data_IF_234417903250
#
_entry.id   IF_234417903250
#
_cell.length_a   1.000
_cell.length_b   1.000
_cell.length_c   1.000
_cell.angle_alpha   90.00
_cell.angle_beta   90.00
_cell.angle_gamma   90.00
#
_symmetry.space_group_name_H-M   'P 1'
#
loop_
_entity.id
_entity.type
_entity.pdbx_description
1 polymer ?
#
# COMPACT_ATOMS: atom_id res chain seq x y z
N UNK A 1 38.61 10.39 20.86
CA UNK A 1 38.63 9.25 21.22
C UNK A 1 37.88 8.30 20.42
N UNK A 2 36.55 9.12 21.37
CA UNK A 2 34.94 7.86 20.89
C UNK A 2 35.00 8.03 19.46
N UNK A 3 34.95 9.38 18.77
CA UNK A 3 34.38 9.35 17.42
C UNK A 3 34.88 8.71 16.83
N UNK A 4 36.01 8.06 16.80
CA UNK A 4 36.90 7.48 15.51
C UNK A 4 36.28 5.97 15.63
N UNK A 5 36.15 5.62 16.66
CA UNK A 5 35.24 4.03 16.88
C UNK A 5 34.10 4.10 15.93
N UNK A 6 33.24 4.61 15.75
CA UNK A 6 31.79 4.78 15.48
C UNK A 6 31.99 4.78 13.89
N UNK A 7 33.11 5.53 13.00
CA UNK A 7 33.37 5.49 11.95
C UNK A 7 33.09 3.98 10.98
N UNK A 8 33.85 3.09 12.11
CA UNK A 8 33.78 1.62 11.26
C UNK A 8 32.25 0.81 11.78
N UNK A 9 31.14 1.41 12.03
CA UNK A 9 30.13 0.44 12.44
C UNK A 9 29.09 1.14 11.46
N UNK A 10 29.35 2.31 11.12
CA UNK A 10 28.27 2.97 9.99
C UNK A 10 29.21 2.22 8.82
N UNK A 11 29.82 1.39 8.23
CA UNK A 11 31.12 0.94 7.30
C UNK A 11 31.63 2.11 6.74
N UNK A 12 32.73 2.15 5.68
CA UNK A 12 33.65 3.23 5.31
C UNK A 12 32.37 3.60 4.35
N UNK A 13 31.33 3.54 3.94
CA UNK A 13 30.58 3.90 2.63
C UNK A 13 28.96 3.86 2.90
N UNK A 14 28.42 3.93 4.30
CA UNK A 14 26.72 3.88 4.86
C UNK A 14 26.68 4.69 5.21
N UNK A 15 27.08 5.92 5.97
CA UNK A 15 26.78 6.88 6.23
C UNK A 15 28.03 8.04 6.65
N UNK A 16 27.97 8.74 5.47
CA UNK A 16 28.69 9.51 5.00
C UNK A 16 28.89 10.80 6.31
N UNK A 17 29.73 10.57 7.23
CA UNK A 17 29.87 11.54 8.62
C UNK A 17 31.26 12.14 8.34
N UNK A 18 30.46 13.58 8.54
CA UNK A 18 31.64 14.74 8.78
C UNK A 18 31.70 14.78 9.98
N UNK A 19 33.15 14.49 10.75
CA UNK A 19 33.75 15.22 11.66
C UNK A 19 34.63 16.12 11.55
N UNK A 20 34.47 17.65 12.62
CA UNK A 20 34.86 18.71 12.40
C UNK A 20 36.95 18.33 12.97
N UNK A 21 37.66 18.72 12.69
CA UNK A 21 38.65 18.56 13.16
C UNK A 21 39.27 19.32 14.72
N UNK A 22 38.36 20.28 14.49
CA UNK A 22 38.79 21.02 15.91
C UNK A 22 37.84 21.30 16.61
N UNK A 23 36.85 20.73 16.62
CA UNK A 23 35.73 20.37 17.43
C UNK A 23 35.02 19.06 18.14
N UNK A 24 35.81 18.30 17.21
CA UNK A 24 35.56 16.87 16.88
C UNK A 24 34.18 16.63 17.48
N UNK A 25 32.98 17.32 16.19
CA UNK A 25 31.81 17.15 16.26
C UNK A 25 31.57 16.63 15.25
N UNK A 26 31.02 15.20 14.87
CA UNK A 26 30.24 14.38 13.99
C UNK A 26 29.06 15.02 13.63
N UNK A 27 28.72 14.92 12.28
CA UNK A 27 27.42 15.43 11.65
C UNK A 27 27.61 14.53 10.12
N UNK A 28 25.75 14.09 10.27
CA UNK A 28 25.05 13.10 9.26
C UNK A 28 25.70 13.95 7.64
N UNK A 29 26.50 14.34 6.99
CA UNK A 29 26.92 14.24 5.20
C UNK A 29 25.55 14.25 4.56
N UNK A 30 25.37 12.46 4.42
CA UNK A 30 24.83 11.71 3.67
C UNK A 30 24.14 10.52 3.67
N UNK A 31 22.52 10.96 4.48
CA UNK A 31 21.85 9.95 5.10
C UNK A 31 21.10 8.49 4.49
N UNK A 32 21.41 8.74 3.17
CA UNK A 32 21.19 8.04 1.38
C UNK A 32 21.36 7.10 1.51
N UNK A 33 23.21 6.92 2.47
CA UNK A 33 24.31 5.81 1.83
C UNK A 33 23.84 5.01 3.20
N UNK A 34 22.33 5.40 4.13
CA UNK A 34 22.02 4.00 4.82
C UNK A 34 21.78 2.76 4.49
N UNK A 35 22.47 1.33 4.91
CA UNK A 35 21.34 0.93 4.77
C UNK A 35 20.70 0.30 5.62
N UNK A 36 21.04 0.63 7.17
CA UNK A 36 19.86 0.41 8.47
C UNK A 36 20.00 -0.34 9.14
N UNK A 37 21.24 -1.01 9.07
CA UNK A 37 22.15 -1.84 9.60
C UNK A 37 21.33 -2.17 11.31
N UNK A 38 21.57 -1.17 11.63
CA UNK A 38 20.92 -0.51 13.15
C UNK A 38 21.64 -0.91 14.03
N UNK A 39 23.29 -0.99 13.72
CA UNK A 39 24.43 -1.42 14.41
C UNK A 39 25.03 -0.62 15.59
N UNK A 40 24.00 0.73 15.58
CA UNK A 40 24.17 1.80 16.45
C UNK A 40 23.47 1.29 17.95
N UNK A 41 22.50 0.31 17.74
CA UNK A 41 21.75 -0.23 18.93
C UNK A 41 22.73 -1.37 19.74
N UNK A 42 23.56 -1.65 18.85
CA UNK A 42 24.71 -2.81 20.21
C UNK A 42 25.93 -1.49 21.02
N UNK A 43 25.33 -0.47 20.90
CA UNK A 43 26.38 0.58 21.75
C UNK A 43 25.71 1.40 22.71
N UNK A 44 25.84 1.20 24.11
CA UNK A 44 24.76 1.80 24.70
C UNK A 44 24.93 3.49 24.78
N UNK A 45 26.19 3.73 24.62
CA UNK A 45 26.55 5.22 24.59
C UNK A 45 26.01 5.97 23.58
N UNK A 46 25.44 5.06 22.40
CA UNK A 46 24.75 6.06 21.36
C UNK A 46 22.65 5.85 21.60
N UNK A 47 22.44 5.08 22.76
CA UNK A 47 21.29 4.85 22.79
C UNK A 47 20.34 6.22 22.83
N UNK A 48 20.83 7.56 23.86
CA UNK A 48 20.46 8.59 23.63
C UNK A 48 20.80 9.58 22.89
N UNK A 49 21.29 9.46 21.75
CA UNK A 49 22.50 10.24 21.09
C UNK A 49 21.96 10.30 19.83
N UNK A 50 21.59 9.08 19.31
CA UNK A 50 21.36 8.46 17.68
C UNK A 50 19.73 8.23 17.62
N UNK A 51 19.04 9.16 16.96
CA UNK A 51 17.40 8.58 16.30
C UNK A 51 17.55 8.79 15.20
N UNK A 52 17.08 7.23 14.41
CA UNK A 52 17.21 7.44 13.24
C UNK A 52 15.59 6.90 13.31
N UNK A 53 15.58 7.98 11.58
CA UNK A 53 14.05 7.89 11.19
C UNK A 53 13.87 7.71 9.88
N UNK A 54 12.65 7.30 9.37
CA UNK A 54 12.27 7.21 7.68
C UNK A 54 11.26 8.19 7.51
N UNK A 55 11.90 9.23 6.45
CA UNK A 55 10.61 10.26 6.24
C UNK A 55 10.09 9.54 5.14
N UNK A 56 8.58 8.98 5.72
CA UNK A 56 7.29 8.62 4.92
C UNK A 56 6.86 9.24 3.56
N UNK A 57 7.71 10.37 3.19
CA UNK A 57 7.23 11.16 1.87
C UNK A 57 8.22 10.99 1.36
N UNK A 58 9.43 10.69 1.62
CA UNK A 58 10.76 10.39 0.47
C UNK A 58 11.32 9.09 0.30
N UNK A 59 10.55 8.65 -1.02
CA UNK A 59 10.54 7.32 -1.90
C UNK A 59 11.79 7.31 -2.56
N UNK A 60 12.97 6.59 -2.26
CA UNK A 60 13.76 5.86 -3.18
C UNK A 60 14.08 4.96 -4.05
N UNK A 61 13.92 4.67 -5.57
CA UNK A 61 13.18 3.29 -6.32
C UNK A 61 14.58 3.29 -7.88
N UNK A 62 14.52 2.17 -7.41
CA UNK A 62 16.06 1.48 -8.29
C UNK A 62 15.26 0.68 -9.14
N UNK A 63 15.21 0.95 -10.51
CA UNK A 63 14.36 0.28 -11.66
C UNK A 63 15.39 -0.32 -12.67
N UNK A 64 15.69 -1.42 -12.07
CA UNK A 64 16.70 -2.20 -13.50
C UNK A 64 16.15 -3.00 -14.42
N UNK A 65 16.33 -2.72 -15.49
CA UNK A 65 15.91 -3.62 -17.08
C UNK A 65 16.65 -4.83 -17.24
N UNK A 66 16.11 -6.25 -17.65
CA UNK A 66 16.68 -6.99 -18.51
C UNK A 66 17.46 -7.10 -20.01
N UNK A 67 16.75 -5.91 -20.17
CA UNK A 67 16.81 -5.83 -21.62
C UNK A 67 16.66 -4.39 -22.00
N UNK A 68 17.79 -3.44 -21.67
CA UNK A 68 17.39 -1.69 -21.61
C UNK A 68 17.36 -0.94 -23.04
N UNK A 69 18.12 -1.79 -24.06
CA UNK A 69 17.89 -1.30 -25.12
C UNK A 69 16.28 -1.62 -25.97
N UNK A 70 15.36 -2.26 -25.58
CA UNK A 70 14.19 -2.56 -26.28
C UNK A 70 13.18 -2.00 -24.61
N UNK A 71 13.71 -1.74 -24.02
CA UNK A 71 12.86 -1.78 -22.39
C UNK A 71 13.37 -0.84 -21.39
N UNK A 72 14.01 0.92 -21.61
CA UNK A 72 14.67 1.14 -20.35
C UNK A 72 13.34 1.45 -19.40
N UNK A 73 14.79 1.47 -18.66
CA UNK A 73 13.90 1.85 -17.25
C UNK A 73 12.64 2.94 -16.59
N UNK A 74 13.01 3.98 -17.47
CA UNK A 74 12.25 4.88 -17.76
C UNK A 74 10.73 4.59 -18.30
N UNK A 75 10.87 3.83 -19.40
CA UNK A 75 9.55 3.09 -20.47
C UNK A 75 9.28 2.66 -19.62
N UNK A 76 9.48 1.69 -18.16
CA UNK A 76 8.76 0.75 -17.62
C UNK A 76 8.02 1.19 -16.38
N UNK A 77 9.08 2.63 -15.94
CA UNK A 77 7.81 3.50 -14.38
C UNK A 77 6.57 4.00 -15.76
N UNK A 78 7.10 4.56 -16.72
CA UNK A 78 5.99 5.27 -17.19
C UNK A 78 4.57 4.07 -17.75
N UNK A 79 4.92 2.73 -18.30
CA UNK A 79 4.13 2.02 -18.43
C UNK A 79 3.43 1.60 -17.18
N UNK A 80 4.22 1.20 -16.13
CA UNK A 80 3.20 0.96 -14.50
C UNK A 80 2.34 2.44 -14.16
N UNK A 81 2.72 3.13 -14.40
CA UNK A 81 1.75 4.29 -14.48
C UNK A 81 0.64 4.31 -14.77
N UNK A 82 0.96 4.21 -16.42
CA UNK A 82 -0.66 3.96 -17.74
C UNK A 82 -1.16 2.63 -16.73
N UNK A 83 -0.37 1.67 -16.09
CA UNK A 83 -1.29 0.47 -16.11
C UNK A 83 -2.44 1.08 -14.63
N UNK A 84 -1.69 1.55 -13.80
CA UNK A 84 -2.40 2.49 -12.39
C UNK A 84 -3.89 3.16 -12.88
N UNK A 85 -3.39 4.29 -13.63
CA UNK A 85 -4.15 4.96 -14.51
C UNK A 85 -5.36 4.37 -14.92
N UNK A 86 -5.26 3.49 -15.78
CA UNK A 86 -6.20 2.52 -16.81
C UNK A 86 -7.02 1.84 -15.74
N UNK A 87 -6.30 0.96 -14.66
CA UNK A 87 -7.11 0.59 -13.28
C UNK A 87 -8.41 1.70 -12.55
N UNK A 88 -7.78 2.54 -12.33
CA UNK A 88 -8.21 3.54 -11.69
C UNK A 88 -9.91 4.29 -12.88
N UNK A 89 -9.21 4.38 -13.68
CA UNK A 89 -10.01 5.11 -15.13
C UNK A 89 -11.50 3.84 -15.11
N UNK A 90 -10.87 2.39 -15.11
CA UNK A 90 -12.08 1.55 -15.24
C UNK A 90 -12.54 1.17 -14.02
N UNK A 91 -12.38 1.53 -13.06
CA UNK A 91 -13.33 1.26 -11.68
C UNK A 91 -14.08 2.58 -11.56
N UNK A 92 -13.48 3.95 -11.54
CA UNK A 92 -14.36 5.08 -11.47
C UNK A 92 -15.57 4.69 -12.98
N UNK A 93 -15.18 4.13 -14.04
CA UNK A 93 -16.71 3.84 -14.95
C UNK A 93 -17.51 2.98 -14.64
N UNK A 94 -16.94 2.18 -13.68
CA UNK A 94 -17.55 1.30 -13.44
C UNK A 94 -18.58 1.64 -12.07
N UNK A 95 -18.07 2.23 -11.02
CA UNK A 95 -18.52 2.51 -9.99
C UNK A 95 -19.74 3.82 -10.31
N UNK A 96 -19.50 4.55 -10.96
CA UNK A 96 -20.41 5.46 -11.66
C UNK A 96 -21.76 4.52 -12.34
N UNK A 97 -21.57 3.70 -12.54
CA UNK A 97 -23.07 2.79 -13.26
C UNK A 97 -23.73 2.42 -12.19
N UNK A 98 -25.35 3.34 -12.59
CA UNK A 98 -26.33 2.30 -11.61
C UNK A 98 -26.26 1.28 -11.42
N UNK A 99 -26.60 0.78 -10.20
CA UNK A 99 -26.88 -0.34 -9.98
C UNK A 99 -25.38 -1.36 -9.55
N UNK A 100 -24.43 -0.65 -9.81
CA UNK A 100 -23.07 -1.03 -9.42
C UNK A 100 -22.86 -1.55 -7.88
N UNK A 101 -22.58 -2.50 -7.13
CA UNK A 101 -22.18 -3.03 -5.76
C UNK A 101 -24.08 -2.77 -4.65
N UNK A 102 -24.79 -3.14 -5.68
CA UNK A 102 -26.38 -2.84 -5.45
C UNK A 102 -26.85 -4.24 -4.74
N UNK A 103 -26.29 -5.22 -5.11
CA UNK A 103 -26.88 -6.54 -4.36
C UNK A 103 -26.90 -6.53 -2.98
N UNK A 104 -28.28 -6.59 -2.58
CA UNK A 104 -28.30 -6.42 -0.90
C UNK A 104 -27.28 -7.64 -0.38
N UNK A 105 -26.74 -7.89 0.36
CA UNK A 105 -25.91 -8.60 1.59
C UNK A 105 -26.87 -9.79 2.11
N UNK A 106 -27.28 -10.60 1.47
CA UNK A 106 -28.60 -11.67 2.19
C UNK A 106 -27.51 -12.30 3.32
N UNK A 107 -28.16 -12.24 4.33
CA UNK A 107 -27.82 -12.48 6.05
C UNK A 107 -27.11 -14.41 5.53
N UNK A 108 -25.78 -14.50 5.46
CA UNK A 108 -25.28 -15.81 5.91
C UNK A 108 -24.81 -16.08 7.14
N UNK A 109 -25.41 -17.15 7.84
CA UNK A 109 -25.46 -17.73 9.01
C UNK A 109 -24.16 -18.81 8.68
N UNK A 110 -23.01 -18.73 9.68
CA UNK A 110 -21.79 -19.54 9.79
C UNK A 110 -21.56 -20.86 8.57
N UNK A 111 -21.03 -20.61 7.83
CA UNK A 111 -19.89 -21.45 7.55
C UNK A 111 -19.22 -20.97 6.12
N UNK A 112 -18.05 -21.35 5.44
CA UNK A 112 -17.42 -21.05 4.90
C UNK A 112 -17.19 -22.13 3.55
N UNK A 113 -17.94 -22.63 3.13
CA UNK A 113 -18.37 -23.64 1.41
C UNK A 113 -18.42 -22.69 0.54
N UNK A 114 -17.47 -22.40 -0.23
CA UNK A 114 -17.51 -22.23 -1.87
C UNK A 114 -18.52 -22.79 -2.95
N UNK A 115 -19.98 -21.78 -2.17
CA UNK A 115 -20.58 -22.31 -3.64
C UNK A 115 -20.68 -21.26 -4.42
N UNK A 116 -20.08 -21.11 -5.35
CA UNK A 116 -20.30 -20.28 -6.35
C UNK A 116 -21.77 -19.93 -6.99
N UNK A 117 -22.44 -19.60 -6.26
CA UNK A 117 -23.62 -19.34 -6.76
C UNK A 117 -24.00 -18.95 -8.78
N UNK A 118 -24.55 -18.86 -9.16
CA UNK A 118 -24.58 -18.44 -10.17
C UNK A 118 -25.46 -17.60 -10.82
N UNK A 119 -25.32 -16.32 -10.06
CA UNK A 119 -25.38 -15.02 -10.26
C UNK A 119 -25.14 -14.07 -10.68
N UNK A 120 -25.03 -13.26 -11.93
CA UNK A 120 -24.64 -12.00 -12.04
C UNK A 120 -23.36 -11.97 -13.48
N UNK A 121 -23.73 -12.11 -14.45
CA UNK A 121 -22.86 -12.00 -15.53
C UNK A 121 -22.48 -10.65 -15.15
N UNK A 122 -23.41 -9.52 -14.55
CA UNK A 122 -23.04 -8.21 -15.31
C UNK A 122 -22.18 -7.80 -14.05
N UNK A 123 -21.69 -8.03 -13.11
CA UNK A 123 -20.46 -7.87 -12.38
C UNK A 123 -19.38 -8.09 -12.54
N UNK A 124 -18.73 -8.31 -13.52
CA UNK A 124 -17.84 -8.44 -13.68
C UNK A 124 -17.09 -8.48 -15.90
N UNK A 125 -16.60 -7.19 -15.82
CA UNK A 125 -16.04 -6.73 -16.87
C UNK A 125 -14.65 -6.96 -17.12
N UNK A 126 -14.15 -6.17 -18.41
CA UNK A 126 -12.75 -6.87 -19.05
C UNK A 126 -11.56 -5.95 -18.84
N UNK A 127 -11.04 -6.28 -18.52
CA UNK A 127 -9.59 -5.04 -18.60
C UNK A 127 -8.58 -5.87 -19.30
N UNK A 128 -7.62 -5.26 -19.93
CA UNK A 128 -6.24 -5.56 -21.51
C UNK A 128 -7.11 -7.31 -21.51
N UNK A 129 -8.34 -7.43 -21.57
CA UNK A 129 -8.66 -9.02 -21.68
C UNK A 129 -9.12 -10.06 -20.89
N UNK A 130 -8.28 -9.20 -19.61
CA UNK A 130 -8.60 -10.59 -18.26
C UNK A 130 -10.25 -9.42 -17.67
N UNK A 131 -10.23 -10.84 -16.99
CA UNK A 131 -11.67 -11.05 -15.99
C UNK A 131 -11.56 -9.80 -14.84
N UNK A 132 -11.91 -8.77 -14.64
CA UNK A 132 -12.23 -7.97 -13.76
C UNK A 132 -13.79 -7.90 -12.93
N UNK A 133 -13.44 -7.27 -11.43
CA UNK A 133 -14.60 -7.26 -10.87
C UNK A 133 -14.25 -7.04 -9.15
N UNK A 134 -15.69 -6.05 -9.01
CA UNK A 134 -14.91 -5.54 -7.17
C UNK A 134 -16.96 -6.21 -6.71
N UNK A 135 -16.35 -7.02 -5.51
CA UNK A 135 -17.85 -7.47 -4.93
C UNK A 135 -17.92 -7.24 -3.59
N UNK A 136 -18.64 -7.16 -2.72
CA UNK A 136 -18.89 -6.73 -1.29
C UNK A 136 -18.95 -8.39 -0.84
N UNK A 137 -17.97 -9.04 -0.28
CA UNK A 137 -17.98 -10.31 0.59
C UNK A 137 -18.78 -9.72 1.61
N UNK A 138 -18.45 -8.71 2.68
CA UNK A 138 -19.00 -9.20 3.77
C UNK A 138 -19.18 -7.30 4.43
N UNK A 139 -20.29 -6.95 5.01
CA UNK A 139 -20.54 -5.85 5.48
C UNK A 139 -21.59 -5.73 6.51
N UNK A 140 -20.56 -5.31 8.28
CA UNK A 140 -21.13 -5.31 9.40
C UNK A 140 -22.33 -4.50 9.60
N UNK A 141 -23.40 -5.08 10.32
CA UNK A 141 -24.75 -4.10 10.40
C UNK A 141 -25.05 -3.09 10.94
N UNK A 142 -23.47 -2.59 11.75
CA UNK A 142 -23.11 -1.24 11.78
C UNK A 142 -22.45 -0.26 10.84
N UNK A 143 -22.37 -0.57 9.46
CA UNK A 143 -21.70 -0.23 8.58
C UNK A 143 -20.29 0.36 9.17
N UNK A 144 -19.81 -0.43 10.14
CA UNK A 144 -18.34 0.40 10.53
C UNK A 144 -17.22 -0.81 9.30
N UNK A 145 -17.57 -2.02 9.63
CA UNK A 145 -16.68 -2.72 8.61
C UNK A 145 -16.95 -3.26 7.21
N UNK A 146 -15.97 -3.77 6.06
CA UNK A 146 -16.71 -4.15 5.40
C UNK A 146 -15.27 -4.94 4.68
N UNK A 147 -15.53 -5.50 3.83
CA UNK A 147 -14.14 -6.43 2.97
C UNK A 147 -15.29 -6.34 1.33
N UNK A 148 -14.31 -6.61 0.74
CA UNK A 148 -14.43 -6.54 -0.94
C UNK A 148 -13.75 -7.69 -0.78
N UNK A 149 -13.59 -8.11 -2.36
CA UNK A 149 -13.21 -9.22 -3.61
C UNK A 149 -13.16 -8.52 -4.93
N UNK A 150 -12.07 -8.03 -5.06
CA UNK A 150 -11.21 -7.81 -6.55
C UNK A 150 -10.97 -8.62 -7.16
N UNK A 151 -11.63 -8.85 -8.42
CA UNK A 151 -11.62 -10.23 -9.03
C UNK A 151 -10.53 -9.64 -10.22
N UNK A 152 -9.19 -10.38 -11.13
CA UNK A 152 -8.56 -10.28 -11.57
C UNK A 152 -7.74 -9.12 -11.43
N UNK A 153 -7.34 -8.89 -10.24
CA UNK A 153 -6.67 -7.66 -9.25
C UNK A 153 -5.40 -7.76 -8.66
N UNK A 154 -4.36 -7.23 -8.33
CA UNK A 154 -3.22 -7.63 -7.35
C UNK A 154 -2.97 -6.43 -6.63
N UNK A 155 -1.44 -6.88 -5.87
CA UNK A 155 -0.58 -5.67 -5.70
C UNK A 155 -0.87 -4.01 -5.56
N UNK A 156 -0.48 -4.04 -7.03
CA UNK A 156 -0.72 -3.04 -7.81
C UNK A 156 -1.52 -1.42 -7.39
N UNK A 157 -3.36 -2.19 -7.88
CA UNK A 157 -4.07 -1.40 -7.54
C UNK A 157 -4.88 -1.98 -5.92
N UNK A 158 -4.42 -2.40 -5.07
CA UNK A 158 -4.39 -3.00 -3.74
C UNK A 158 -3.83 -1.68 -2.56
N UNK A 159 -2.46 -1.93 -3.14
CA UNK A 159 -1.18 -0.89 -2.91
C UNK A 159 -1.55 0.32 -2.78
N UNK A 160 -2.33 0.92 -3.96
CA UNK A 160 -2.74 2.45 -3.94
C UNK A 160 -3.37 2.61 -3.49
N UNK A 161 -4.77 1.42 -3.26
CA UNK A 161 -6.02 1.99 -3.00
C UNK A 161 -5.88 2.08 -1.43
N UNK A 162 -5.32 1.08 -0.75
CA UNK A 162 -4.94 0.83 0.31
C UNK A 162 -3.97 2.30 1.43
N UNK A 163 -3.08 2.69 0.80
CA UNK A 163 -2.50 4.06 0.91
C UNK A 163 -3.41 5.53 0.66
N UNK A 164 -4.01 5.39 -0.13
CA UNK A 164 -5.47 6.52 -0.69
C UNK A 164 -6.18 6.46 0.77
N UNK A 165 -6.74 5.48 1.03
CA UNK A 165 -7.97 5.24 2.11
C UNK A 165 -7.54 5.49 3.34
N UNK A 166 -5.67 4.60 4.04
CA UNK A 166 -5.15 5.63 5.24
C UNK A 166 -4.41 6.69 5.11
N UNK A 167 -5.06 7.59 4.08
CA UNK A 167 -5.04 8.97 4.90
C UNK A 167 -5.93 9.71 5.78
N UNK A 168 -7.81 9.09 5.29
CA UNK A 168 -8.69 9.65 5.85
C UNK A 168 -8.57 9.32 7.61
N UNK A 169 -8.83 10.38 8.48
CA UNK A 169 -8.93 9.93 9.84
C UNK A 169 -9.88 9.03 10.15
N UNK A 170 -10.93 8.99 9.30
CA UNK A 170 -12.16 8.26 9.49
C UNK A 170 -11.72 6.77 9.47
N UNK A 171 -10.82 6.44 8.80
CA UNK A 171 -10.41 4.49 8.79
C UNK A 171 -9.39 4.61 9.81
N UNK A 172 -10.13 3.45 10.88
CA UNK A 172 -9.40 3.02 11.79
C UNK A 172 -7.81 1.77 11.33
N UNK A 173 -8.82 1.08 10.23
CA UNK A 173 -7.94 -0.13 9.87
C UNK A 173 -8.30 -0.27 7.96
N UNK A 174 -7.06 -0.19 7.37
CA UNK A 174 -7.36 -1.00 5.56
C UNK A 174 -5.95 -1.62 5.72
N UNK A 175 -6.50 -2.75 4.74
CA UNK A 175 -5.71 -3.66 4.64
C UNK A 175 -6.10 -4.61 3.15
N UNK A 176 -5.43 -5.72 2.54
CA UNK A 176 -5.78 -6.20 1.46
C UNK A 176 -4.75 -7.62 2.02
N UNK A 177 -5.02 -8.54 0.95
CA UNK A 177 -4.23 -9.69 0.65
C UNK A 177 -4.86 -10.38 -0.55
N UNK A 178 -3.96 -11.30 -1.05
CA UNK A 178 -3.90 -11.82 -1.66
C UNK A 178 -4.20 -13.55 -1.11
N UNK A 179 -5.59 -14.45 -1.22
CA UNK A 179 -6.24 -15.16 -0.68
C UNK A 179 -4.81 -16.45 -0.93
N UNK A 180 -4.51 -16.48 -2.72
CA UNK A 180 -3.99 -17.46 -2.79
C UNK A 180 -2.53 -17.16 -3.55
N UNK A 181 -1.31 -17.67 -4.17
CA UNK A 181 -0.69 -17.04 -5.28
C UNK A 181 -1.30 -17.42 -6.66
N UNK A 182 -2.49 -18.45 -6.88
CA UNK A 182 -2.92 -19.13 -7.99
C UNK A 182 -4.26 -18.21 -8.19
N UNK A 183 -5.07 -18.01 -6.60
CA UNK A 183 -6.20 -17.09 -7.53
C UNK A 183 -6.02 -15.97 -7.78
N UNK A 184 -6.64 -14.91 -8.86
CA UNK A 184 -6.40 -13.45 -9.62
C UNK A 184 -7.61 -12.71 -8.77
N UNK A 185 -7.38 -12.94 -7.68
CA UNK A 185 -7.75 -11.55 -6.86
C UNK A 185 -7.07 -11.36 -5.51
N UNK A 186 -7.24 -10.27 -5.27
CA UNK A 186 -7.24 -9.51 -3.82
C UNK A 186 -8.64 -9.50 -3.19
N UNK A 187 -8.46 -9.37 -1.74
CA UNK A 187 -9.33 -9.41 -0.48
C UNK A 187 -9.28 -7.86 0.07
N UNK A 188 -10.02 -7.01 -0.13
CA UNK A 188 -9.56 -5.80 0.77
C UNK A 188 -10.69 -5.37 2.04
N UNK A 189 -9.77 -4.91 3.10
CA UNK A 189 -10.73 -4.59 4.11
C UNK A 189 -10.64 -3.46 4.48
N UNK A 190 -11.57 -2.81 4.90
CA UNK A 190 -12.17 -1.14 5.26
C UNK A 190 -12.67 -1.21 6.96
N UNK A 191 -12.25 -0.47 8.07
CA UNK A 191 -12.44 -0.21 9.22
C UNK A 191 -12.72 1.28 9.46
N UNK A 192 -13.95 1.36 9.89
CA UNK A 192 -13.95 2.78 10.06
C UNK A 192 -13.56 3.07 11.54
N UNK A 193 -13.29 4.55 11.95
CA UNK A 193 -13.58 5.28 13.98
C UNK A 193 -14.87 4.90 14.32
N UNK A 194 -14.93 4.62 15.70
CA UNK A 194 -16.27 4.89 16.22
C UNK A 194 -16.90 5.52 16.73
N UNK A 195 -16.72 7.10 15.55
CA UNK A 195 -18.03 8.35 15.74
C UNK A 195 -18.10 8.17 14.48
N UNK A 196 -19.96 8.28 14.84
CA UNK A 196 -20.92 8.33 13.37
C UNK A 196 -20.35 10.04 13.75
N UNK A 197 -19.68 10.30 12.51
CA UNK A 197 -20.17 11.94 12.49
C UNK A 197 -21.73 11.94 12.35
N UNK A 198 -22.05 13.23 12.86
CA UNK A 198 -23.55 13.44 13.22
C UNK A 198 -24.31 14.19 11.74
N UNK A 199 -22.84 14.33 11.03
CA UNK A 199 -23.40 14.56 9.72
C UNK A 199 -21.76 14.64 8.66
N UNK A 200 -21.84 13.36 7.84
CA UNK A 200 -21.06 12.74 6.69
C UNK A 200 -21.42 11.55 6.40
N UNK A 201 -22.67 11.65 5.06
CA UNK A 201 -22.32 10.44 4.41
C UNK A 201 -21.19 10.14 4.03
N UNK A 202 -20.50 9.01 4.72
CA UNK A 202 -19.45 8.12 4.47
C UNK A 202 -19.72 7.17 3.73
N UNK A 203 -19.50 7.44 1.99
CA UNK A 203 -18.72 6.42 1.35
C UNK A 203 -19.19 5.72 0.53
N UNK A 204 -20.44 5.44 1.16
CA UNK A 204 -21.74 4.65 -0.06
C UNK A 204 -22.22 4.78 -0.61
N UNK A 205 -22.27 6.44 -0.87
CA UNK A 205 -23.22 7.18 -1.77
C UNK A 205 -21.85 7.49 -3.12
N UNK A 206 -22.10 7.29 -4.07
CA UNK A 206 -21.51 7.50 -5.25
C UNK A 206 -22.81 7.86 -6.00
N UNK A 207 -23.09 9.58 -5.51
CA UNK A 207 -22.85 10.69 -6.13
C UNK A 207 -22.37 12.06 -6.17
#
# INVERSE_FOLDING_TARGET
MLIFKYLRFFGTHLVSLQVDSVTGVASVSNSRLDNGSREYLRLPELTDVVEVTLNPRHFLFTVESIAPGYRPPDTLVKAAIDVLLQKCAHYLAIVERPGFASTPVTEVEADPVLTASEADENAHTRLYGRVVGLDAIFVSPDLRRATFRFTGEDHTLGAALRYCILQSDAVKLCGYCQPHPLEDAICFEIQSQGKLPTSIAFVMHFG
#
